data_IF_665344578324
#
_entry.id   IF_665344578324
#
_cell.length_a   1.000
_cell.length_b   1.000
_cell.length_c   1.000
_cell.angle_alpha   90.00
_cell.angle_beta   90.00
_cell.angle_gamma   90.00
#
_symmetry.space_group_name_H-M   'P 1'
#
loop_
_entity.id
_entity.type
_entity.pdbx_description
1 polymer ?
#
# COMPACT_ATOMS: atom_id res chain seq x y z
N UNK A 1 -8.22 20.35 -22.71
CA UNK A 1 -10.08 20.31 -22.84
C UNK A 1 -9.79 18.97 -21.67
N UNK A 2 -11.05 19.56 -20.44
CA UNK A 2 -11.06 18.38 -19.64
C UNK A 2 -12.34 17.64 -19.74
N UNK A 3 -11.88 16.09 -19.72
CA UNK A 3 -13.11 15.44 -20.16
C UNK A 3 -13.69 15.03 -18.57
N UNK A 4 -15.02 14.82 -18.99
CA UNK A 4 -15.83 14.90 -18.13
C UNK A 4 -16.11 13.25 -17.63
N UNK A 5 -15.46 12.38 -16.43
CA UNK A 5 -14.90 11.13 -16.24
C UNK A 5 -16.51 10.21 -16.35
N UNK A 6 -16.26 9.59 -17.24
CA UNK A 6 -17.32 8.29 -17.40
C UNK A 6 -17.58 7.38 -16.32
N UNK A 7 -18.28 6.58 -15.82
CA UNK A 7 -17.84 5.32 -14.96
C UNK A 7 -16.88 4.47 -15.64
N UNK A 8 -17.39 3.99 -17.03
CA UNK A 8 -16.28 2.70 -17.50
C UNK A 8 -15.55 3.66 -17.45
N UNK A 9 -14.57 5.14 -18.24
CA UNK A 9 -12.96 5.62 -18.20
C UNK A 9 -12.24 5.42 -16.60
N UNK A 10 -13.29 5.61 -15.01
CA UNK A 10 -12.78 5.15 -13.84
C UNK A 10 -12.35 4.08 -13.57
N UNK A 11 -13.35 2.83 -13.91
CA UNK A 11 -13.13 1.49 -13.87
C UNK A 11 -11.41 1.00 -14.52
N UNK A 12 -11.79 1.49 -16.04
CA UNK A 12 -10.56 1.50 -17.14
C UNK A 12 -9.56 1.59 -16.00
N UNK A 13 -9.68 3.54 -15.67
CA UNK A 13 -8.44 3.93 -15.45
C UNK A 13 -7.47 3.02 -14.08
N UNK A 14 -8.73 2.69 -12.91
CA UNK A 14 -8.41 1.85 -11.94
C UNK A 14 -7.86 0.18 -12.39
N UNK A 15 -8.11 -0.07 -13.20
CA UNK A 15 -7.44 -1.48 -13.92
C UNK A 15 -6.37 -1.33 -14.26
N UNK A 16 -6.46 -0.12 -15.15
CA UNK A 16 -5.06 0.19 -16.00
C UNK A 16 -3.89 0.68 -15.00
N UNK A 17 -4.25 1.44 -13.56
CA UNK A 17 -3.37 2.02 -12.85
C UNK A 17 -2.76 0.63 -12.19
N UNK A 18 -3.42 -0.32 -11.14
CA UNK A 18 -3.20 -1.95 -10.84
C UNK A 18 -2.42 -2.54 -12.33
N UNK A 19 -3.16 -3.18 -13.45
CA UNK A 19 -1.73 -3.34 -14.69
C UNK A 19 -0.24 -2.16 -14.39
N UNK A 20 -0.63 -1.17 -14.75
CA UNK A 20 0.70 -0.45 -14.56
C UNK A 20 1.93 -0.79 -13.70
N UNK A 21 1.22 -0.63 -12.09
CA UNK A 21 1.72 -0.68 -11.22
C UNK A 21 2.51 -2.24 -11.00
N UNK A 22 1.89 -3.35 -11.10
CA UNK A 22 2.48 -4.74 -11.63
C UNK A 22 3.16 -4.72 -12.55
N UNK A 23 2.98 -4.35 -13.84
CA UNK A 23 3.58 -4.54 -14.93
C UNK A 23 4.80 -3.91 -15.05
N UNK A 24 5.29 -2.35 -14.71
CA UNK A 24 5.93 -1.77 -14.15
C UNK A 24 7.38 -3.03 -14.13
N UNK A 25 7.32 -4.04 -12.72
CA UNK A 25 8.57 -4.62 -12.43
C UNK A 25 8.77 -5.37 -13.29
N UNK A 26 8.27 -5.75 -14.66
CA UNK A 26 8.49 -6.14 -15.73
C UNK A 26 9.39 -5.75 -16.40
N UNK A 27 9.95 -4.36 -16.57
CA UNK A 27 10.64 -3.74 -17.43
C UNK A 27 12.10 -4.15 -16.87
N UNK A 28 12.25 -4.46 -15.49
CA UNK A 28 13.12 -4.87 -14.79
C UNK A 28 14.27 -5.72 -15.89
N UNK A 29 15.62 -4.98 -16.16
CA UNK A 29 16.40 -6.22 -17.44
C UNK A 29 16.99 -7.52 -16.55
N UNK A 30 16.56 -8.07 -17.61
CA UNK A 30 16.40 -9.73 -16.73
C UNK A 30 17.85 -10.15 -15.85
N UNK A 31 18.74 -9.95 -16.35
CA UNK A 31 19.91 -9.75 -15.64
C UNK A 31 19.91 -9.55 -13.68
N UNK A 32 19.24 -8.26 -13.31
CA UNK A 32 19.00 -8.48 -12.07
C UNK A 32 17.77 -8.86 -11.69
N UNK A 33 16.76 -9.14 -12.79
CA UNK A 33 14.92 -10.19 -12.14
C UNK A 33 15.85 -11.39 -12.20
N UNK A 34 16.70 -11.98 -12.63
CA UNK A 34 17.35 -13.00 -11.92
C UNK A 34 18.24 -12.94 -10.62
N UNK A 35 18.09 -11.82 -10.11
CA UNK A 35 18.85 -11.93 -8.35
C UNK A 35 17.43 -12.21 -7.50
N UNK A 36 17.78 -12.43 -6.43
CA UNK A 36 17.12 -12.97 -5.13
C UNK A 36 16.25 -11.48 -4.74
N UNK A 37 15.14 -12.03 -4.21
CA UNK A 37 13.83 -10.60 -4.21
C UNK A 37 14.24 -9.36 -3.63
N UNK A 38 15.09 -9.71 -2.29
CA UNK A 38 15.82 -9.08 -1.33
C UNK A 38 17.20 -8.51 -1.74
N UNK A 39 18.07 -8.48 -2.82
CA UNK A 39 19.20 -8.33 -3.90
C UNK A 39 18.89 -7.01 -3.71
N UNK A 40 19.59 -5.79 -3.25
CA UNK A 40 19.90 -4.42 -3.13
C UNK A 40 19.49 -3.84 -4.47
N UNK A 41 20.27 -4.13 -5.71
CA UNK A 41 20.32 -4.01 -7.12
C UNK A 41 18.90 -4.53 -7.40
N UNK A 42 17.85 -5.27 -6.89
CA UNK A 42 16.75 -5.56 -7.56
C UNK A 42 15.82 -4.44 -6.83
N UNK A 43 15.88 -4.35 -5.44
CA UNK A 43 14.98 -3.39 -4.65
C UNK A 43 15.60 -2.08 -5.38
N UNK A 44 16.40 -1.32 -5.62
CA UNK A 44 16.36 -0.09 -6.23
C UNK A 44 16.00 0.12 -7.89
N UNK A 45 15.68 -1.07 -8.30
CA UNK A 45 15.34 -1.15 -9.45
C UNK A 45 13.89 -1.12 -9.86
N UNK A 46 13.14 -1.72 -8.56
CA UNK A 46 11.86 -1.65 -8.32
C UNK A 46 11.46 -0.29 -7.46
N UNK A 47 12.23 0.05 -6.71
CA UNK A 47 11.66 1.62 -6.53
C UNK A 47 11.96 2.86 -7.75
N UNK A 48 12.97 3.04 -8.36
CA UNK A 48 12.86 3.61 -9.25
C UNK A 48 11.56 3.39 -10.06
N UNK A 49 11.29 2.31 -10.71
CA UNK A 49 10.36 1.64 -11.73
C UNK A 49 9.15 2.07 -10.88
N UNK A 50 8.96 1.73 -9.77
CA UNK A 50 7.56 2.36 -9.02
C UNK A 50 7.25 3.71 -8.64
N UNK A 51 7.98 4.27 -8.47
CA UNK A 51 8.15 5.82 -8.73
C UNK A 51 7.72 6.83 -9.95
N UNK A 52 8.20 6.01 -10.83
CA UNK A 52 7.72 6.32 -12.63
C UNK A 52 5.93 6.12 -12.52
N UNK A 53 5.79 5.12 -11.66
CA UNK A 53 3.74 4.99 -11.90
C UNK A 53 3.25 5.78 -10.91
N UNK A 54 4.12 5.56 -9.36
CA UNK A 54 3.39 7.26 -8.70
C UNK A 54 3.65 8.67 -8.94
N UNK A 55 4.46 8.52 -9.83
CA UNK A 55 4.62 10.31 -10.35
C UNK A 55 2.88 10.09 -12.38
N UNK A 56 3.44 9.30 -12.75
CA UNK A 56 2.43 8.61 -13.93
C UNK A 56 0.74 9.18 -13.39
N UNK A 57 0.57 8.36 -12.38
CA UNK A 57 -0.85 8.23 -11.99
C UNK A 57 -1.81 9.77 -11.61
N UNK A 58 -1.13 10.25 -11.04
CA UNK A 58 -1.34 11.92 -10.61
C UNK A 58 -1.27 12.80 -11.86
N UNK A 59 -0.07 12.89 -12.82
CA UNK A 59 -0.26 13.62 -13.87
C UNK A 59 -1.53 13.16 -14.81
N UNK A 60 -1.90 11.66 -15.26
CA UNK A 60 -2.78 11.58 -15.68
C UNK A 60 -4.48 11.82 -15.30
N UNK A 61 -4.60 11.70 -13.82
CA UNK A 61 -5.60 12.36 -13.09
C UNK A 61 -6.07 13.77 -13.33
N UNK A 62 -4.93 14.75 -13.60
CA UNK A 62 -5.11 15.55 -13.89
C UNK A 62 -5.64 15.94 -15.14
N UNK A 63 -5.86 15.14 -16.03
CA UNK A 63 -7.10 15.22 -17.19
C UNK A 63 -8.56 15.62 -16.83
N UNK A 64 -8.67 14.72 -15.65
CA UNK A 64 -10.14 14.21 -15.43
C UNK A 64 -10.13 15.56 -14.26
N UNK A 65 -9.08 16.19 -13.60
CA UNK A 65 -9.45 17.66 -12.29
C UNK A 65 -10.20 18.33 -12.85
N UNK A 66 -11.25 18.59 -12.12
CA UNK A 66 -12.08 19.92 -12.17
C UNK A 66 -12.19 20.94 -10.83
N UNK A 67 -12.09 21.61 -10.37
CA UNK A 67 -11.89 22.19 -9.16
C UNK A 67 -13.60 21.88 -8.69
N UNK A 68 -13.40 21.51 -7.50
CA UNK A 68 -15.08 20.87 -6.74
C UNK A 68 -15.80 22.20 -6.50
N UNK A 69 -17.02 22.26 -6.55
CA UNK A 69 -17.80 23.42 -5.51
C UNK A 69 -17.07 23.45 -4.11
N UNK A 70 -16.62 22.68 -3.84
CA UNK A 70 -16.03 22.75 -2.45
C UNK A 70 -14.72 23.23 -2.52
N UNK A 71 -14.04 24.01 -3.89
CA UNK A 71 -12.53 24.72 -3.46
C UNK A 71 -11.55 23.01 -3.51
N UNK A 72 -11.43 22.50 -3.55
CA UNK A 72 -10.49 21.28 -2.90
C UNK A 72 -9.28 21.51 -4.37
N UNK A 73 -8.13 21.50 -3.56
CA UNK A 73 -6.86 21.66 -4.35
C UNK A 73 -6.78 19.78 -4.62
N UNK A 74 -5.93 19.89 -6.09
CA UNK A 74 -5.61 18.56 -6.38
C UNK A 74 -4.71 17.64 -5.50
N UNK A 75 -3.62 18.50 -4.71
CA UNK A 75 -3.31 17.79 -3.23
C UNK A 75 -4.24 17.18 -2.27
N UNK A 76 -5.52 18.00 -2.05
CA UNK A 76 -6.10 17.44 -1.34
C UNK A 76 -7.48 16.41 -1.75
N UNK A 77 -7.71 16.08 -3.18
CA UNK A 77 -8.12 15.04 -3.73
C UNK A 77 -7.40 13.56 -3.49
N UNK A 78 -6.04 13.78 -3.11
CA UNK A 78 -5.34 12.90 -3.04
C UNK A 78 -4.88 12.47 -1.58
N UNK A 79 -5.60 13.25 -0.43
CA UNK A 79 -5.23 13.07 0.33
C UNK A 79 -4.34 13.99 1.31
N UNK A 80 -3.49 14.62 0.46
CA UNK A 80 -2.70 15.39 1.20
C UNK A 80 -3.15 16.84 1.78
N UNK A 81 -3.50 17.35 2.70
CA UNK A 81 -3.86 18.63 3.66
C UNK A 81 -2.89 19.12 4.26
N UNK A 82 -2.58 20.70 4.87
CA UNK A 82 -2.21 21.47 5.21
C UNK A 82 -2.60 21.69 6.80
N UNK A 83 -3.69 21.05 7.26
CA UNK A 83 -3.96 21.11 8.57
C UNK A 83 -3.30 20.40 9.21
N UNK A 84 -2.26 20.56 9.99
CA UNK A 84 -1.63 19.46 10.88
C UNK A 84 -2.30 18.84 11.79
N UNK A 85 -3.21 19.82 12.61
CA UNK A 85 -4.17 19.08 13.42
C UNK A 85 -5.12 18.37 13.50
N UNK A 86 -5.56 18.47 12.26
CA UNK A 86 -6.74 17.54 11.91
C UNK A 86 -5.63 16.26 11.36
N UNK A 87 -5.13 16.34 10.43
CA UNK A 87 -3.99 15.08 10.22
C UNK A 87 -3.76 14.60 11.02
N UNK A 88 -2.86 15.13 12.01
CA UNK A 88 -2.49 14.32 13.52
C UNK A 88 -3.64 13.54 14.03
N UNK A 89 -4.61 14.56 14.18
CA UNK A 89 -6.04 13.55 14.99
C UNK A 89 -6.47 12.12 14.13
N UNK A 90 -6.74 12.47 12.77
CA UNK A 90 -7.04 11.46 11.71
C UNK A 90 -6.06 10.23 12.06
N UNK A 91 -4.70 10.29 11.62
CA UNK A 91 -3.71 9.71 12.08
C UNK A 91 -3.85 8.99 13.21
N UNK A 92 -3.60 9.57 14.32
CA UNK A 92 -3.67 8.95 15.73
C UNK A 92 -5.27 8.22 15.62
N UNK A 93 -6.06 8.72 15.40
CA UNK A 93 -7.29 7.69 15.68
C UNK A 93 -7.82 6.39 14.55
N UNK A 94 -6.74 6.68 13.26
CA UNK A 94 -6.91 5.53 12.74
C UNK A 94 -5.37 4.10 13.02
N UNK A 95 -4.75 4.81 13.55
CA UNK A 95 -3.94 4.18 14.80
C UNK A 95 -4.09 3.37 15.69
N UNK A 96 -5.10 4.27 16.21
CA UNK A 96 -5.63 3.79 17.80
C UNK A 96 -6.31 2.34 17.36
N UNK A 97 -7.83 2.66 15.99
CA UNK A 97 -8.16 1.53 15.63
C UNK A 97 -7.25 0.33 15.05
N UNK A 98 -6.48 0.63 14.04
CA UNK A 98 -5.52 -0.29 13.92
C UNK A 98 -5.19 -1.33 15.25
N UNK A 99 -4.74 -0.51 16.43
CA UNK A 99 -4.07 -1.30 17.26
C UNK A 99 -4.84 -2.20 18.00
N UNK A 100 -6.09 -1.92 18.04
CA UNK A 100 -7.05 -2.28 18.67
C UNK A 100 -7.22 -3.80 17.87
N UNK A 101 -7.64 -3.43 16.63
CA UNK A 101 -7.79 -5.00 15.60
C UNK A 101 -6.74 -5.96 15.93
N UNK A 102 -4.89 -5.61 16.33
CA UNK A 102 -3.98 -6.26 16.15
C UNK A 102 -4.00 -6.31 17.67
N UNK A 103 -4.66 -6.00 18.65
CA UNK A 103 -4.05 -6.23 20.06
C UNK A 103 -3.59 -7.48 20.97
N UNK A 104 -4.27 -8.76 19.69
CA UNK A 104 -3.72 -9.83 20.19
C UNK A 104 -2.20 -10.13 20.10
N UNK A 105 -2.13 -9.83 18.76
CA UNK A 105 -0.64 -9.76 18.17
C UNK A 105 0.10 -8.59 19.15
N UNK A 106 -0.10 -7.47 19.21
CA UNK A 106 0.20 -6.57 20.11
C UNK A 106 0.96 -7.52 21.57
N UNK A 107 0.11 -7.97 22.13
CA UNK A 107 -0.17 -8.46 23.25
C UNK A 107 1.38 -10.09 23.48
N UNK A 108 0.91 -10.57 22.25
CA UNK A 108 1.84 -11.61 22.25
C UNK A 108 3.35 -11.25 21.75
N UNK A 109 3.82 -10.27 21.33
CA UNK A 109 4.97 -9.90 21.12
C UNK A 109 5.20 -8.95 21.81
N UNK A 110 4.70 -7.98 22.86
CA UNK A 110 4.80 -8.00 24.26
C UNK A 110 5.26 -8.87 25.23
N UNK A 111 4.50 -9.73 25.15
CA UNK A 111 4.98 -10.67 26.26
C UNK A 111 6.73 -11.57 26.41
N UNK A 112 6.45 -12.03 24.67
CA UNK A 112 8.02 -12.55 23.98
C UNK A 112 9.20 -11.43 24.42
N UNK A 113 8.47 -10.02 24.31
CA UNK A 113 9.97 -8.72 24.37
C UNK A 113 10.20 -8.53 25.60
N UNK A 114 9.39 -9.04 26.91
CA UNK A 114 9.27 -9.14 28.20
C UNK A 114 10.10 -10.13 28.54
N UNK A 115 9.90 -11.37 28.02
CA UNK A 115 10.49 -12.79 28.35
C UNK A 115 12.32 -12.47 27.73
N UNK A 116 12.51 -12.21 26.89
CA UNK A 116 13.97 -11.96 26.36
C UNK A 116 14.49 -10.16 27.22
N UNK A 117 13.71 -9.55 27.71
CA UNK A 117 14.23 -8.44 28.19
C UNK A 117 14.42 -9.25 29.95
N UNK A 118 13.94 -10.09 30.76
CA UNK A 118 14.19 -10.51 31.79
C UNK A 118 15.82 -11.20 31.77
N UNK A 119 15.81 -12.33 30.29
CA UNK A 119 16.82 -12.73 30.08
C UNK A 119 18.49 -12.26 29.80
N UNK A 120 18.14 -10.79 29.72
CA UNK A 120 19.60 -10.01 28.84
C UNK A 120 18.88 -8.47 29.80
N UNK A 121 18.52 -7.13 28.80
CA UNK A 121 17.97 -6.19 29.33
C UNK A 121 16.79 -6.05 27.94
N UNK A 122 16.30 -4.57 28.39
CA UNK A 122 15.63 -4.03 27.40
C UNK A 122 15.96 -3.36 26.17
N UNK A 123 17.79 -2.72 26.56
CA UNK A 123 18.46 -2.36 25.40
C UNK A 123 18.78 -3.02 23.98
N UNK A 124 19.13 -4.42 24.68
CA UNK A 124 19.20 -5.61 23.85
C UNK A 124 18.23 -6.31 23.10
N UNK A 125 17.28 -6.59 23.89
CA UNK A 125 15.81 -7.21 23.50
C UNK A 125 15.51 -5.94 22.84
N UNK A 126 15.55 -4.61 22.39
CA UNK A 126 15.17 -3.69 21.11
C UNK A 126 16.45 -3.83 20.03
N UNK A 127 17.60 -4.52 20.43
CA UNK A 127 18.57 -4.49 18.84
C UNK A 127 18.29 -5.74 18.41
N UNK A 128 18.00 -6.50 19.17
CA UNK A 128 17.15 -7.90 18.53
C UNK A 128 15.65 -7.74 17.28
N UNK A 129 14.94 -6.97 17.97
CA UNK A 129 13.97 -6.60 16.73
C UNK A 129 13.89 -6.38 15.70
N UNK A 130 13.38 -6.92 14.84
CA UNK A 130 13.16 -6.85 13.32
C UNK A 130 13.30 -5.37 12.66
N UNK A 131 12.59 -4.64 13.27
CA UNK A 131 12.30 -3.41 12.63
C UNK A 131 13.93 -2.33 12.94
N UNK A 132 14.47 -2.64 14.25
CA UNK A 132 15.77 -2.14 14.97
C UNK A 132 17.18 -2.98 13.76
N UNK A 133 17.11 -4.39 13.91
CA UNK A 133 18.14 -5.00 12.66
C UNK A 133 17.95 -4.94 11.45
N UNK A 134 16.59 -4.28 10.63
CA UNK A 134 16.33 -3.87 9.67
C UNK A 134 16.89 -2.67 9.50
N UNK A 135 16.61 -1.53 10.22
CA UNK A 135 17.08 -0.28 9.81
C UNK A 135 18.19 0.10 10.02
N UNK A 136 19.37 -0.86 10.82
CA UNK A 136 21.15 -0.67 11.52
C UNK A 136 21.55 -1.46 10.45
N UNK A 137 21.28 -2.80 9.60
CA UNK A 137 21.87 -3.63 8.90
C UNK A 137 21.52 -3.81 7.85
N UNK A 138 20.50 -3.87 7.19
CA UNK A 138 19.33 -4.02 6.08
C UNK A 138 18.73 -2.79 5.91
N UNK A 139 19.29 -1.62 5.87
CA UNK A 139 18.60 0.15 5.83
C UNK A 139 17.55 -0.04 4.11
N UNK A 140 18.46 -0.35 2.93
CA UNK A 140 17.30 -0.90 1.97
C UNK A 140 16.48 -1.58 1.98
N UNK A 141 16.18 -2.62 2.96
CA UNK A 141 15.66 -3.95 2.74
C UNK A 141 14.13 -3.18 3.95
N UNK A 142 14.79 -2.33 4.66
CA UNK A 142 13.95 -2.09 5.64
C UNK A 142 12.96 -1.00 5.21
N UNK A 143 13.94 -0.08 4.44
CA UNK A 143 13.01 1.31 3.61
C UNK A 143 12.21 0.83 2.71
N UNK A 144 12.05 -0.26 2.21
CA UNK A 144 11.59 -1.36 1.20
C UNK A 144 9.98 -1.69 1.70
N UNK A 145 10.28 -2.08 2.81
CA UNK A 145 9.68 -2.69 3.48
C UNK A 145 8.12 -2.04 4.41
N UNK A 146 8.83 -1.07 4.94
CA UNK A 146 8.71 -0.43 6.01
C UNK A 146 7.89 1.11 5.71
N UNK A 147 8.12 1.67 4.15
CA UNK A 147 8.11 3.03 4.21
C UNK A 147 7.62 2.74 2.45
N UNK A 148 8.32 2.40 1.93
CA UNK A 148 7.98 2.87 0.32
C UNK A 148 7.50 1.86 -0.43
N UNK A 149 6.80 0.62 -0.10
CA UNK A 149 6.12 -0.13 -0.33
C UNK A 149 4.89 0.09 0.21
N UNK A 150 4.98 0.46 1.35
CA UNK A 150 3.27 0.77 1.85
C UNK A 150 2.64 2.29 1.24
N UNK A 151 3.74 3.36 1.00
CA UNK A 151 3.47 4.62 0.47
C UNK A 151 2.93 4.44 -0.62
N UNK A 152 3.82 3.56 -1.46
CA UNK A 152 3.74 3.55 -3.01
C UNK A 152 2.18 2.65 -3.67
N UNK A 153 1.66 1.65 -2.16
CA UNK A 153 0.80 1.01 -2.56
C UNK A 153 -0.88 1.57 -2.16
N UNK A 154 -0.36 2.29 -1.02
CA UNK A 154 -1.74 2.98 -0.55
C UNK A 154 -2.61 4.60 -1.59
N UNK A 155 -0.57 5.14 -2.31
CA UNK A 155 -0.73 5.96 -3.07
C UNK A 155 -1.64 5.83 -4.64
N UNK A 156 -1.30 4.45 -4.90
CA UNK A 156 -1.79 4.39 -6.06
C UNK A 156 -3.32 3.26 -5.72
N UNK A 157 -3.49 2.70 -4.98
CA UNK A 157 -4.69 2.02 -5.04
C UNK A 157 -5.60 2.34 -4.25
N UNK A 158 -5.26 3.61 -3.34
CA UNK A 158 -6.56 3.82 -2.07
C UNK A 158 -6.52 5.29 -2.93
N UNK A 159 -5.73 6.27 -2.68
CA UNK A 159 -5.25 7.89 -3.14
C UNK A 159 -6.13 7.93 -4.49
N UNK A 160 -5.28 7.21 -5.32
CA UNK A 160 -5.63 7.44 -6.90
C UNK A 160 -6.67 7.03 -7.58
N UNK A 161 -7.05 5.98 -6.91
CA UNK A 161 -8.57 5.33 -7.60
C UNK A 161 -9.65 5.19 -6.65
N UNK A 162 -9.30 5.88 -5.49
CA UNK A 162 -10.44 6.24 -4.99
C UNK A 162 -11.32 7.51 -5.31
N UNK A 163 -10.35 8.32 -6.37
CA UNK A 163 -10.68 9.60 -6.52
C UNK A 163 -11.71 9.58 -8.32
N UNK A 164 -10.91 8.41 -8.63
CA UNK A 164 -11.10 8.05 -9.73
C UNK A 164 -12.31 8.14 -10.06
N UNK A 165 -12.87 6.88 -8.84
CA UNK A 165 -14.30 6.17 -8.56
C UNK A 165 -15.42 6.93 -8.10
N UNK A 166 -15.27 7.92 -7.28
CA UNK A 166 -15.36 9.16 -6.82
C UNK A 166 -15.94 10.29 -7.77
N UNK A 167 -15.07 10.74 -8.05
CA UNK A 167 -15.75 11.56 -9.33
C UNK A 167 -16.70 11.16 -10.37
N UNK A 168 -16.45 9.42 -11.15
CA UNK A 168 -17.46 9.09 -11.96
C UNK A 168 -18.55 8.93 -11.69
N UNK A 169 -19.23 9.09 -10.36
CA UNK A 169 -20.30 9.17 -9.37
C UNK A 169 -20.11 7.90 -8.20
N UNK A 170 -19.40 7.16 -8.24
CA UNK A 170 -19.38 5.72 -7.52
C UNK A 170 -19.55 6.26 -5.99
N UNK A 171 -20.52 5.21 -5.33
CA UNK A 171 -20.58 6.02 -3.87
C UNK A 171 -19.88 4.97 -3.14
N UNK A 172 -19.58 5.93 -2.08
CA UNK A 172 -18.64 5.39 -1.17
C UNK A 172 -18.79 4.24 -0.60
N UNK A 173 -19.76 2.96 -0.34
CA UNK A 173 -20.24 2.05 -0.61
C UNK A 173 -19.23 1.11 -1.13
N UNK A 174 -19.45 1.67 -2.32
CA UNK A 174 -18.76 0.68 -3.79
C UNK A 174 -17.41 0.79 -3.59
N UNK A 175 -16.95 2.18 -3.61
CA UNK A 175 -15.52 2.90 -3.54
C UNK A 175 -14.83 1.55 -2.43
N UNK A 176 -15.21 1.38 -1.11
CA UNK A 176 -15.14 0.96 0.27
C UNK A 176 -14.54 -0.54 -0.31
N UNK A 177 -15.74 -1.02 -0.65
CA UNK A 177 -15.94 -2.85 -1.18
C UNK A 177 -15.41 -3.35 -2.10
N UNK A 178 -15.44 -2.41 -3.47
CA UNK A 178 -15.18 -3.12 -4.57
C UNK A 178 -13.90 -2.71 -5.23
N UNK A 179 -13.21 -1.53 -4.78
CA UNK A 179 -11.71 -1.13 -5.61
C UNK A 179 -10.72 -1.79 -5.08
N UNK A 180 -10.64 -2.66 -3.29
CA UNK A 180 -10.21 -3.13 -2.73
C UNK A 180 -9.32 -3.93 -3.88
N UNK A 181 -10.66 -5.13 -4.49
CA UNK A 181 -10.46 -6.24 -4.99
C UNK A 181 -9.09 -6.27 -6.23
N UNK A 182 -9.16 -4.73 -7.04
CA UNK A 182 -8.05 -4.38 -7.32
C UNK A 182 -6.53 -4.42 -7.19
N UNK A 183 -6.53 -4.33 -5.72
CA UNK A 183 -5.24 -4.71 -4.85
C UNK A 183 -5.11 -5.77 -4.61
N UNK A 184 -5.97 -6.56 -4.29
CA UNK A 184 -6.10 -8.36 -3.76
C UNK A 184 -5.59 -8.63 -5.19
N UNK A 185 -5.87 -8.47 -6.60
CA UNK A 185 -5.70 -9.39 -8.14
C UNK A 185 -4.03 -8.46 -8.32
N UNK A 186 -3.61 -7.65 -7.94
CA UNK A 186 -2.42 -7.33 -7.99
C UNK A 186 -1.37 -8.10 -7.15
N UNK A 187 -1.66 -9.05 -6.40
CA UNK A 187 -0.49 -9.40 -5.47
C UNK A 187 -0.59 -10.84 -6.04
N UNK A 188 -1.56 -11.19 -7.29
CA UNK A 188 -1.61 -13.08 -7.83
C UNK A 188 -0.57 -13.15 -8.44
N UNK A 189 -0.22 -11.87 -9.27
CA UNK A 189 1.26 -11.91 -9.50
C UNK A 189 2.50 -12.94 -9.31
N UNK A 190 2.61 -12.89 -7.58
CA UNK A 190 3.21 -13.80 -6.83
C UNK A 190 3.52 -15.41 -6.58
N UNK A 191 2.36 -15.66 -7.48
CA UNK A 191 2.27 -17.39 -8.12
C UNK A 191 3.13 -17.71 -8.96
N UNK A 192 3.57 -16.99 -10.04
CA UNK A 192 4.51 -17.01 -10.62
C UNK A 192 5.98 -17.39 -10.33
N UNK A 193 6.21 -16.11 -9.03
CA UNK A 193 7.38 -16.02 -8.70
C UNK A 193 7.52 -17.57 -7.90
N UNK A 194 6.34 -17.78 -6.79
CA UNK A 194 6.39 -19.24 -6.52
C UNK A 194 6.79 -20.38 -6.77
N UNK A 195 6.27 -20.62 -8.12
CA UNK A 195 6.63 -21.45 -8.89
C UNK A 195 8.04 -21.59 -9.10
N UNK A 196 8.74 -20.50 -10.00
CA UNK A 196 9.87 -20.19 -9.71
C UNK A 196 10.70 -20.43 -8.82
N UNK A 197 10.07 -20.27 -7.59
CA UNK A 197 11.14 -20.98 -5.88
C UNK A 197 10.79 -22.62 -5.89
N UNK A 198 10.19 -23.18 -6.96
CA UNK A 198 10.01 -24.36 -6.89
C UNK A 198 9.27 -25.31 -5.85
N UNK A 199 8.01 -24.04 -5.68
CA UNK A 199 7.42 -24.61 -4.68
C UNK A 199 5.92 -25.12 -5.95
N UNK A 200 4.67 -26.39 -5.32
CA UNK A 200 4.30 -27.14 -5.58
C UNK A 200 2.81 -26.33 -6.41
N UNK A 201 2.37 -26.73 -7.33
CA UNK A 201 1.14 -25.64 -7.71
C UNK A 201 0.70 -25.31 -7.37
N UNK A 202 -0.22 -26.83 -6.08
CA UNK A 202 -1.23 -26.68 -5.10
C UNK A 202 -0.74 -25.63 -3.91
N UNK A 203 0.28 -25.89 -3.63
CA UNK A 203 0.75 -24.55 -2.47
C UNK A 203 0.93 -23.42 -2.91
N UNK A 204 1.22 -23.18 -4.32
CA UNK A 204 1.61 -22.02 -4.65
C UNK A 204 0.08 -21.18 -4.80
N UNK A 205 -0.76 -21.96 -5.25
CA UNK A 205 -1.76 -21.46 -5.22
C UNK A 205 -2.76 -21.15 -4.47
N UNK A 206 -2.91 -22.10 -2.83
CA UNK A 206 -3.38 -21.90 -1.73
C UNK A 206 -2.72 -20.36 -1.08
N UNK A 207 -1.70 -20.13 -1.35
CA UNK A 207 -0.53 -19.37 -0.77
C UNK A 207 -1.46 -17.42 -1.41
N UNK A 208 -1.32 -17.92 -2.54
CA UNK A 208 -2.00 -16.91 -4.00
C UNK A 208 -3.31 -16.36 -3.13
N UNK A 209 -4.50 -17.47 -3.40
CA UNK A 209 -6.13 -17.07 -2.83
C UNK A 209 -5.29 -16.66 -1.02
N UNK A 210 -5.24 -17.01 -0.38
CA UNK A 210 -5.18 -16.75 0.83
C UNK A 210 -4.40 -15.42 0.99
N UNK A 211 -3.48 -15.27 0.55
CA UNK A 211 -3.01 -13.63 0.19
C UNK A 211 -4.45 -12.66 -0.52
N UNK A 212 -4.47 -13.24 -1.44
CA UNK A 212 -5.59 -12.31 -2.28
C UNK A 212 -6.92 -12.13 -1.60
N UNK A 213 -7.15 -12.84 -0.73
CA UNK A 213 -8.27 -12.77 0.47
C UNK A 213 -8.32 -11.88 1.49
N UNK A 214 -6.55 -12.19 2.05
CA UNK A 214 -6.23 -11.40 3.56
C UNK A 214 -5.97 -9.73 2.69
N UNK A 215 -5.43 -9.29 1.61
CA UNK A 215 -4.69 -8.38 0.86
C UNK A 215 -6.15 -7.17 0.79
N UNK A 216 -7.54 -8.02 0.02
CA UNK A 216 -8.62 -7.97 -0.42
C UNK A 216 -9.24 -6.98 1.03
N UNK A 217 -9.37 -8.13 2.11
CA UNK A 217 -9.83 -7.10 3.65
C UNK A 217 -8.91 -6.50 4.57
N UNK A 218 -8.24 -6.33 4.12
CA UNK A 218 -6.65 -5.21 4.39
C UNK A 218 -7.24 -3.89 3.49
N UNK A 219 -7.78 -3.96 2.27
CA UNK A 219 -7.60 -2.99 1.26
C UNK A 219 -8.90 -2.31 1.85
N UNK A 220 -10.11 -2.97 2.08
CA UNK A 220 -11.33 -2.87 2.50
C UNK A 220 -10.94 -1.70 3.33
N UNK A 221 -10.73 -2.26 4.45
CA UNK A 221 -10.53 -1.48 6.06
C UNK A 221 -9.75 0.12 6.08
N UNK A 222 -8.35 -0.12 5.00
CA UNK A 222 -7.12 0.79 4.55
C UNK A 222 -8.28 1.71 3.65
N UNK A 223 -8.90 1.41 2.52
CA UNK A 223 -10.27 2.67 1.68
C UNK A 223 -11.07 2.97 2.54
N UNK A 224 -12.12 2.55 3.57
CA UNK A 224 -12.51 2.48 4.77
C UNK A 224 -11.95 4.27 5.65
N UNK A 225 -10.50 3.94 6.39
CA UNK A 225 -10.16 4.95 6.66
C UNK A 225 -10.15 5.91 5.78
N UNK A 226 -9.73 5.83 4.39
CA UNK A 226 -9.25 7.28 3.49
C UNK A 226 -10.37 7.87 3.20
N UNK A 227 -11.35 7.38 3.23
CA UNK A 227 -12.52 8.00 3.06
C UNK A 227 -13.50 8.41 3.93
N UNK A 228 -13.09 8.15 4.64
CA UNK A 228 -13.45 8.27 6.05
C UNK A 228 -12.79 9.57 7.19
N UNK A 229 -11.63 9.83 6.64
CA UNK A 229 -10.86 10.75 7.04
C UNK A 229 -9.93 11.52 5.90
N UNK A 230 -10.16 11.31 4.64
CA UNK A 230 -9.46 12.14 3.59
C UNK A 230 -7.96 12.36 3.65
N UNK A 231 -7.62 11.61 4.52
CA UNK A 231 -5.98 11.92 4.91
C UNK A 231 -5.34 10.90 4.46
N UNK A 232 -4.22 10.82 3.41
CA UNK A 232 -3.22 10.36 2.74
C UNK A 232 -1.98 9.73 4.65
N UNK A 233 -1.45 10.21 5.08
CA UNK A 233 -1.24 9.80 5.96
C UNK A 233 -1.61 8.70 7.18
N UNK A 234 -3.15 8.98 7.13
CA UNK A 234 -3.29 7.82 8.07
C UNK A 234 -3.79 6.68 7.54
N UNK A 235 -4.10 6.82 6.02
CA UNK A 235 -4.25 5.38 5.58
C UNK A 235 -2.50 4.55 5.39
N UNK A 236 -1.52 5.93 5.11
CA UNK A 236 -0.12 4.87 5.04
C UNK A 236 0.52 4.76 6.33
N UNK A 237 0.06 5.17 7.49
CA UNK A 237 0.40 5.14 9.46
C UNK A 237 0.13 4.02 9.40
N UNK A 238 -1.20 2.64 8.88
CA UNK A 238 -1.64 1.98 9.67
C UNK A 238 -1.64 1.03 8.61
N UNK A 239 -1.00 0.87 7.08
CA UNK A 239 -0.11 -0.30 6.79
C UNK A 239 0.92 -0.38 7.50
#
# INVERSE_FOLDING_TARGET
MKLALTEVQAVASCLGMAVAYVGILYCTPQRIRALKRDDPLQIQTRFFLLSVVCALCPLYMLCFYQKSANDQSFLGWLGFHLDFIAVAKATALSVLLTMILFSGSIFDNFLRLQDMAKASSWQETIKQTSIYHGFCYERILAIRTYIFAPFTEEFVFRSSMAMMLLNAGFSAGTVIFVSPLAFGVAHMHHFIEHIREGRQYSQALLIVVFQFCYTSVFGIYAMFIFLRTGQFNAIFAVH
#
